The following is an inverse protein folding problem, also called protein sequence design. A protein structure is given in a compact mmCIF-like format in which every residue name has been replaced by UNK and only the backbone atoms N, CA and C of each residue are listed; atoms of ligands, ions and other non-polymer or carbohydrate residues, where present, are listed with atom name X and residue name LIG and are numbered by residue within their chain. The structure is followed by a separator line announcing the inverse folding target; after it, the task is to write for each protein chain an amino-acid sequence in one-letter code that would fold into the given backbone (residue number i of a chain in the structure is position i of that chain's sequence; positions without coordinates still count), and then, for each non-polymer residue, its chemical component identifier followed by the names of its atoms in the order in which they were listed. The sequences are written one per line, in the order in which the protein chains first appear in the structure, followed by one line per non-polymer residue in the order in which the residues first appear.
data_IF_049691009023
#
_entry.id   IF_049691009023
#
_cell.length_a   1.000
_cell.length_b   1.000
_cell.length_c   1.000
_cell.angle_alpha   90.00
_cell.angle_beta   90.00
_cell.angle_gamma   90.00
#
_symmetry.space_group_name_H-M   'P 1'
#
loop_
_entity.id
_entity.type
_entity.pdbx_description
1 polymer ?
#
# COMPACT_ATOMS: atom_id res chain seq x y z
N UNK A 1 8.88 0.82 -14.42
CA UNK A 1 8.67 2.22 -13.65
C UNK A 1 8.53 1.55 -11.74
N UNK A 2 9.16 2.81 -10.83
CA UNK A 2 9.12 2.99 -10.28
C UNK A 2 7.80 2.98 -9.57
N UNK A 3 7.55 1.95 -8.01
CA UNK A 3 6.62 2.31 -7.60
C UNK A 3 6.58 1.98 -6.08
N UNK A 4 5.90 2.79 -5.34
CA UNK A 4 5.83 3.14 -4.04
C UNK A 4 4.53 2.39 -3.16
N UNK A 5 4.87 2.10 -1.94
CA UNK A 5 3.96 2.31 -0.76
C UNK A 5 3.99 3.03 0.81
N UNK A 6 3.02 3.37 0.80
CA UNK A 6 3.04 4.67 1.40
C UNK A 6 2.19 4.02 2.60
N UNK A 7 3.05 4.06 4.19
CA UNK A 7 2.15 3.28 5.10
C UNK A 7 2.76 4.02 6.77
N UNK A 8 2.23 3.47 7.86
CA UNK A 8 2.51 3.72 8.67
C UNK A 8 4.09 2.93 9.59
N UNK A 9 4.78 3.68 10.48
CA UNK A 9 5.56 2.68 10.99
C UNK A 9 4.70 1.83 12.61
N UNK A 10 3.68 1.97 12.60
CA UNK A 10 2.89 1.21 13.50
C UNK A 10 2.33 -0.03 12.99
N UNK A 11 2.31 -0.20 11.52
CA UNK A 11 1.49 -1.57 11.08
C UNK A 11 2.99 -1.72 11.02
N UNK A 12 2.86 -3.14 11.19
CA UNK A 12 4.26 -3.92 11.51
C UNK A 12 4.56 -4.91 10.02
N UNK A 13 4.65 -4.17 8.77
CA UNK A 13 5.19 -4.57 7.94
C UNK A 13 6.59 -5.50 7.30
N UNK A 14 6.93 -6.34 7.10
CA UNK A 14 7.89 -7.50 6.80
C UNK A 14 8.26 -6.71 5.67
N UNK A 15 8.70 -7.58 5.00
CA UNK A 15 9.74 -7.95 3.96
C UNK A 15 9.27 -7.46 2.36
N UNK A 16 7.96 -8.14 2.56
CA UNK A 16 6.62 -8.46 2.02
C UNK A 16 5.38 -7.45 2.38
N UNK A 17 4.95 -6.83 1.81
CA UNK A 17 3.61 -6.29 1.63
C UNK A 17 2.29 -6.98 1.19
N UNK A 18 1.42 -7.61 2.27
CA UNK A 18 0.52 -8.57 1.72
C UNK A 18 -0.83 -7.45 1.92
N UNK A 19 -1.66 -8.26 1.29
CA UNK A 19 -3.35 -7.47 0.85
C UNK A 19 -4.10 -7.80 2.29
N UNK A 20 -4.47 -6.79 2.89
CA UNK A 20 -5.61 -7.05 4.34
C UNK A 20 -6.15 -8.50 4.55
N UNK A 21 -6.79 -8.83 3.54
CA UNK A 21 -7.23 -10.11 3.82
C UNK A 21 -6.57 -11.23 4.60
N UNK A 22 -5.08 -10.83 4.16
CA UNK A 22 -3.92 -11.75 5.13
C UNK A 22 -3.59 -10.82 6.36
N UNK A 23 -3.67 -9.80 6.59
CA UNK A 23 -2.69 -9.04 7.53
C UNK A 23 -3.87 -8.51 8.44
N UNK A 24 -4.91 -8.27 8.20
CA UNK A 24 -6.59 -7.99 8.86
C UNK A 24 -6.48 -6.48 9.22
N UNK A 25 -5.24 -6.36 8.10
CA UNK A 25 -5.81 -4.17 8.42
C UNK A 25 -6.38 -4.10 7.51
N UNK A 26 -7.66 -3.23 8.08
CA UNK A 26 -8.49 -2.57 7.28
C UNK A 26 -8.61 -1.55 6.26
N UNK A 27 -9.07 -1.30 5.46
CA UNK A 27 -9.10 -0.11 4.07
C UNK A 27 -10.14 1.04 4.22
N UNK A 28 -9.87 1.91 3.73
CA UNK A 28 -10.84 3.14 3.02
C UNK A 28 -12.12 2.42 2.60
N UNK A 29 -13.08 3.05 3.19
CA UNK A 29 -14.47 2.05 2.72
C UNK A 29 -14.59 1.96 1.13
N UNK A 30 -14.35 2.73 -0.07
CA UNK A 30 -14.56 2.20 -1.85
C UNK A 30 -13.43 1.38 -1.67
N UNK A 31 -12.14 1.20 -0.18
CA UNK A 31 -11.47 -0.03 -0.91
C UNK A 31 -11.40 -0.85 -0.65
N UNK A 32 -12.59 -1.14 0.21
CA UNK A 32 -12.74 -2.22 1.30
C UNK A 32 -13.10 -3.67 0.20
N UNK A 33 -13.91 -3.18 -0.70
CA UNK A 33 -13.82 -4.10 -1.59
C UNK A 33 -12.91 -4.89 -2.91
N UNK A 34 -11.72 -4.39 -2.19
CA UNK A 34 -10.56 -5.10 -2.90
C UNK A 34 -9.29 -5.26 -1.80
N UNK A 35 -9.96 -5.85 -0.58
CA UNK A 35 -9.20 -6.46 0.10
C UNK A 35 -8.00 -7.66 -0.04
N UNK A 36 -8.07 -8.26 -1.45
CA UNK A 36 -7.29 -9.49 -1.32
C UNK A 36 -5.91 -8.95 -2.48
N UNK A 37 -6.01 -6.95 -2.46
CA UNK A 37 -4.87 -6.38 -3.53
C UNK A 37 -4.49 -5.73 -2.59
N UNK A 38 -2.83 -5.47 -3.19
CA UNK A 38 -2.40 -4.75 -2.41
C UNK A 38 -2.26 -3.62 -3.18
N UNK A 39 -2.23 -2.29 -2.44
CA UNK A 39 -2.11 -0.90 -3.44
C UNK A 39 -1.15 -0.41 -3.70
N UNK A 40 -0.40 -0.01 -4.75
CA UNK A 40 1.01 0.53 -5.03
C UNK A 40 0.80 2.19 -5.67
N UNK A 41 1.56 3.08 -6.12
CA UNK A 41 1.58 3.64 -6.55
C UNK A 41 2.63 4.26 -7.02
N UNK A 42 2.27 4.94 -8.45
CA UNK A 42 3.59 5.14 -9.17
C UNK A 42 4.25 6.64 -8.91
N UNK A 43 3.35 7.29 -7.91
CA UNK A 43 3.74 8.87 -7.60
C UNK A 43 4.35 8.92 -6.03
N UNK A 44 5.38 9.14 -5.64
CA UNK A 44 5.94 9.85 -4.30
C UNK A 44 5.28 10.41 -3.57
N UNK A 45 4.80 11.45 -4.35
CA UNK A 45 3.50 12.84 -3.47
C UNK A 45 2.60 11.32 -3.29
N UNK A 46 1.57 10.93 -4.37
CA UNK A 46 0.53 9.83 -3.20
C UNK A 46 0.69 9.15 -2.67
N UNK A 47 1.80 8.13 -2.38
CA UNK A 47 2.80 7.31 -1.58
C UNK A 47 2.39 8.31 -0.62
N UNK A 48 3.24 9.93 0.44
CA UNK A 48 3.66 10.16 0.99
C UNK A 48 2.29 10.64 1.57
N UNK A 49 0.97 10.78 0.73
CA UNK A 49 -0.21 10.90 1.13
C UNK A 49 -1.07 9.99 1.98
N UNK A 50 -0.61 9.00 1.28
CA UNK A 50 -0.99 7.81 2.12
C UNK A 50 -0.58 6.70 2.87
N UNK A 51 0.77 7.57 3.54
CA UNK A 51 1.17 7.53 4.57
C UNK A 51 1.08 8.27 5.94
N UNK A 52 0.58 9.62 5.11
CA UNK A 52 0.07 10.60 6.17
C UNK A 52 -1.72 10.01 6.63
N UNK A 53 -2.37 9.26 5.70
CA UNK A 53 -3.34 8.37 6.01
C UNK A 53 -3.29 7.47 7.04
N UNK A 54 -2.12 6.79 6.51
CA UNK A 54 -2.48 5.58 7.51
C UNK A 54 -2.02 5.89 9.45
N UNK A 55 -0.90 7.11 9.26
CA UNK A 55 -0.70 7.51 10.72
C UNK A 55 -1.96 8.44 11.34
N UNK A 56 -2.74 9.37 10.49
CA UNK A 56 -3.94 9.70 11.02
C UNK A 56 -5.04 8.35 11.50
N UNK A 57 -5.39 7.30 11.03
CA UNK A 57 -5.97 6.19 11.38
C UNK A 57 -4.94 5.32 12.78
N UNK A 58 -3.80 5.02 11.98
CA UNK A 58 -3.15 3.55 13.17
C UNK A 58 -2.12 4.50 14.05
N UNK A 59 -1.73 6.19 13.92
CA UNK A 59 -0.59 7.09 14.87
C UNK A 59 1.15 6.06 13.80
N UNK A 60 1.40 6.63 14.88
CA UNK A 60 3.06 6.19 14.39
C UNK A 60 3.81 7.32 12.87
N UNK A 61 4.68 7.30 12.71
CA UNK A 61 5.52 7.84 11.57
C UNK A 61 4.80 7.27 10.19
N UNK A 62 4.91 8.61 9.26
CA UNK A 62 4.91 8.36 7.97
C UNK A 62 6.36 7.47 7.23
N UNK A 63 6.08 6.06 6.63
CA UNK A 63 6.86 5.51 5.60
C UNK A 63 6.37 5.23 4.34
N UNK A 64 7.31 5.58 3.42
CA UNK A 64 7.17 5.23 2.45
C UNK A 64 8.40 4.05 1.43
N UNK A 65 7.77 3.31 1.21
CA UNK A 65 8.53 2.30 0.80
C UNK A 65 9.19 2.82 -0.81
N UNK A 66 9.99 1.65 -1.49
CA UNK A 66 9.89 1.28 -2.71
C UNK A 66 9.82 -0.17 -2.69
N UNK A 67 9.13 -0.85 -3.60
CA UNK A 67 8.56 -1.64 -3.88
C UNK A 67 8.27 -2.50 -5.47
N UNK A 68 8.46 -3.25 -5.58
CA UNK A 68 8.22 -4.33 -7.00
C UNK A 68 6.85 -5.45 -6.59
N UNK A 69 5.98 -5.22 -7.30
CA UNK A 69 4.82 -5.98 -7.23
C UNK A 69 5.18 -7.46 -7.74
N UNK A 70 4.07 -8.46 -7.13
CA UNK A 70 4.32 -9.91 -7.89
C UNK A 70 2.49 -10.24 -7.64
N UNK A 71 3.02 -11.07 -9.11
CA UNK A 71 1.55 -11.65 -9.18
C UNK A 71 0.20 -10.59 -10.13
N UNK A 72 -0.54 -10.76 -9.63
CA UNK A 72 -1.73 -10.18 -10.77
C UNK A 72 -1.46 -8.48 -10.66
N UNK A 73 -1.33 -7.67 -11.62
CA UNK A 73 -1.25 -6.21 -11.54
C UNK A 73 -2.00 -5.47 -12.25
N UNK A 74 -2.37 -4.25 -12.19
CA UNK A 74 -3.42 -3.51 -12.59
C UNK A 74 -3.57 -2.16 -12.73
N UNK A 75 -3.60 -1.55 -13.45
CA UNK A 75 -3.72 -0.06 -13.04
C UNK A 75 -5.33 0.09 -12.65
N UNK A 76 -5.43 0.69 -11.83
CA UNK A 76 -7.04 0.90 -11.78
C UNK A 76 -7.53 2.49 -11.37
N UNK A 77 -6.63 3.41 -11.04
CA UNK A 77 -6.56 4.93 -11.54
C UNK A 77 -5.20 5.62 -12.15
N UNK A 78 -5.18 6.89 -12.53
CA UNK A 78 -4.26 7.81 -12.92
C UNK A 78 -2.54 7.08 -12.09
N UNK A 79 -2.49 7.58 -11.21
CA UNK A 79 -1.26 7.21 -10.69
C UNK A 79 -1.31 5.11 -9.66
N UNK A 80 -2.33 5.03 -9.73
CA UNK A 80 -2.91 4.06 -8.59
C UNK A 80 -3.06 2.53 -9.06
N UNK A 81 -2.53 1.35 -8.30
CA UNK A 81 -2.17 -0.21 -9.06
C UNK A 81 -2.21 -0.75 -8.19
N UNK A 82 -2.89 -2.08 -8.53
CA UNK A 82 -3.44 -2.82 -7.50
C UNK A 82 -2.14 -4.59 -7.51
N UNK A 83 -1.93 -4.96 -6.68
CA UNK A 83 -0.95 -6.01 -7.69
C UNK A 83 -1.47 -7.10 -6.05
N UNK A 84 -1.16 -8.55 -5.81
CA UNK A 84 -2.05 -9.91 -5.19
C UNK A 84 -0.53 -9.45 -3.96
N UNK A 85 0.60 -8.51 -4.07
CA UNK A 85 1.32 -8.42 -3.15
C UNK A 85 2.50 -7.69 -4.07
N UNK A 86 3.56 -6.93 -2.88
CA UNK A 86 4.16 -5.79 -3.65
C UNK A 86 5.98 -6.13 -2.08
N UNK A 87 7.21 -6.62 -3.05
CA UNK A 87 8.21 -6.94 -2.46
C UNK A 87 9.09 -5.48 -1.78
N UNK A 88 9.39 -5.15 -0.94
CA UNK A 88 10.46 -4.07 -0.74
C UNK A 88 11.75 -4.10 -0.80
N UNK A 89 12.18 -2.97 -1.78
CA UNK A 89 13.21 -2.94 -2.42
C UNK A 89 13.94 -2.37 -1.86
#
# INVERSE_FOLDING_TARGET
MMLYHGTSSNLNIGKVILPPIKTDIKREHWREKLTDKVFVTNSIKSAKMYAKKACEKYGGNPIVYKVKPFGFFAQIHNAEFICDGAKII
#
